data_IF_611891437871
#
_entry.id   IF_611891437871
#
_cell.length_a   1.000
_cell.length_b   1.000
_cell.length_c   1.000
_cell.angle_alpha   90.00
_cell.angle_beta   90.00
_cell.angle_gamma   90.00
#
_symmetry.space_group_name_H-M   'P 1'
#
loop_
_entity.id
_entity.type
_entity.pdbx_description
1 polymer ?
#
# COMPACT_ATOMS: atom_id res chain seq x y z
N UNK A 1 -3.37 6.36 15.66
CA UNK A 1 -2.24 7.00 14.36
C UNK A 1 -3.10 6.82 12.83
N UNK A 2 -2.04 7.63 12.04
CA UNK A 2 -3.04 7.88 10.93
C UNK A 2 -2.14 7.35 10.23
N UNK A 3 -3.03 6.60 8.85
CA UNK A 3 -2.25 5.75 7.95
C UNK A 3 -2.20 6.32 6.60
N UNK A 4 -2.97 7.75 6.89
CA UNK A 4 -2.91 8.20 5.58
C UNK A 4 -1.51 8.73 4.65
N UNK A 5 -0.24 9.06 5.49
CA UNK A 5 1.40 9.25 4.80
C UNK A 5 0.98 7.97 3.97
N UNK A 6 1.01 6.83 4.86
CA UNK A 6 1.60 5.61 3.98
C UNK A 6 0.65 5.12 3.01
N UNK A 7 -0.81 5.20 3.44
CA UNK A 7 -1.72 5.10 1.83
C UNK A 7 -1.55 6.09 1.03
N UNK A 8 -1.37 6.93 1.36
CA UNK A 8 -0.94 8.06 -0.47
C UNK A 8 0.05 7.48 -0.79
N UNK A 9 1.17 7.05 -0.13
CA UNK A 9 2.75 7.20 -0.31
C UNK A 9 2.15 5.84 -1.33
N UNK A 10 1.40 5.01 -1.10
CA UNK A 10 1.19 3.56 -2.26
C UNK A 10 0.52 3.80 -3.19
N UNK A 11 -0.78 5.20 -3.17
CA UNK A 11 -1.50 5.32 -3.88
C UNK A 11 -0.46 6.13 -5.10
N UNK A 12 0.40 6.62 -4.88
CA UNK A 12 0.80 7.58 -5.90
C UNK A 12 1.59 6.63 -6.44
N UNK A 13 2.23 5.92 -5.95
CA UNK A 13 3.65 5.20 -6.33
C UNK A 13 3.14 4.37 -7.45
N UNK A 14 1.63 3.45 -7.02
CA UNK A 14 0.99 2.80 -7.87
C UNK A 14 0.63 3.94 -9.39
N UNK A 15 0.31 4.86 -9.26
CA UNK A 15 -0.14 6.13 -9.95
C UNK A 15 1.13 6.19 -10.63
N UNK A 16 2.29 6.57 -10.34
CA UNK A 16 3.29 6.81 -11.31
C UNK A 16 3.74 5.19 -11.40
N UNK A 17 3.91 4.47 -11.32
CA UNK A 17 3.82 3.58 -11.94
C UNK A 17 2.80 3.15 -13.46
N UNK A 18 1.94 4.22 -13.33
CA UNK A 18 0.94 3.45 -14.53
C UNK A 18 -0.23 2.40 -14.66
N UNK A 19 -0.15 1.77 -13.24
CA UNK A 19 -0.63 0.64 -13.09
C UNK A 19 -1.87 0.91 -12.51
N UNK A 20 -3.52 0.23 -12.48
CA UNK A 20 -4.15 0.51 -11.89
C UNK A 20 -4.55 -0.58 -11.06
N UNK A 21 -5.89 -0.03 -10.08
CA UNK A 21 -6.20 -1.04 -8.65
C UNK A 21 -6.38 -2.38 -8.61
N UNK A 22 -6.95 -2.84 -10.09
CA UNK A 22 -6.98 -4.30 -10.55
C UNK A 22 -5.96 -5.01 -11.27
N UNK A 23 -4.61 -4.71 -11.30
CA UNK A 23 -3.65 -4.78 -11.80
C UNK A 23 -2.78 -4.96 -10.39
N UNK A 24 -2.58 -4.10 -9.92
CA UNK A 24 -2.15 -4.16 -8.42
C UNK A 24 -2.55 -4.94 -7.85
N UNK A 25 -4.01 -5.21 -7.03
CA UNK A 25 -4.31 -6.32 -6.44
C UNK A 25 -3.72 -7.76 -6.95
N UNK A 26 -4.00 -7.76 -8.11
CA UNK A 26 -3.67 -9.42 -9.00
C UNK A 26 -1.94 -9.61 -8.80
N UNK A 27 -1.32 -8.40 -8.93
CA UNK A 27 0.22 -8.28 -8.72
C UNK A 27 0.58 -8.70 -7.63
N UNK A 28 0.08 -7.94 -6.47
CA UNK A 28 0.10 -8.36 -5.00
C UNK A 28 -0.62 -10.12 -4.46
N UNK A 29 -2.01 -10.34 -5.41
CA UNK A 29 -2.01 -11.50 -4.86
C UNK A 29 -2.83 -10.93 -3.26
N UNK A 30 -3.74 -9.80 -3.83
CA UNK A 30 -4.94 -9.81 -2.33
C UNK A 30 -6.04 -9.18 -3.81
N UNK A 31 -7.15 -9.52 -2.74
CA UNK A 31 -8.72 -8.64 -3.30
C UNK A 31 -8.44 -7.54 -3.89
N UNK A 32 -9.08 -7.39 -4.62
CA UNK A 32 -9.60 -5.63 -5.40
C UNK A 32 -10.06 -5.08 -4.19
N UNK A 33 -11.18 -5.76 -3.31
CA UNK A 33 -11.71 -4.95 -2.15
C UNK A 33 -11.19 -4.57 -1.52
N UNK A 34 -10.11 -5.29 -0.96
CA UNK A 34 -9.15 -4.94 -0.10
C UNK A 34 -8.61 -3.92 -0.41
N UNK A 35 -7.53 -3.84 -1.59
CA UNK A 35 -7.03 -2.44 -2.29
C UNK A 35 -7.75 -1.95 -2.38
N UNK A 36 -9.22 -1.71 -2.47
CA UNK A 36 -9.52 -0.35 -2.80
C UNK A 36 -9.88 0.48 -1.40
N UNK A 37 -10.46 -0.60 0.10
CA UNK A 37 -10.64 -0.35 1.18
C UNK A 37 -9.42 0.45 1.96
N UNK A 38 -7.83 -0.14 1.67
CA UNK A 38 -6.79 0.30 1.56
C UNK A 38 -6.25 1.67 1.74
N UNK A 39 -6.55 1.48 -0.04
CA UNK A 39 -6.79 3.16 -0.63
C UNK A 39 -7.09 4.12 -0.48
N UNK A 40 -8.61 3.91 0.13
CA UNK A 40 -9.57 4.70 0.59
C UNK A 40 -9.91 5.70 1.86
N UNK A 41 -8.16 4.61 2.58
CA UNK A 41 -8.14 5.17 4.12
C UNK A 41 -9.08 4.43 5.11
N UNK A 42 -10.17 3.52 4.42
CA UNK A 42 -10.51 2.71 5.43
C UNK A 42 -9.86 0.86 5.52
N UNK A 43 -10.47 0.65 6.56
CA UNK A 43 -9.78 -0.55 7.02
C UNK A 43 -8.71 -0.65 7.77
N UNK A 44 -7.98 -1.30 7.98
CA UNK A 44 -6.86 -2.03 8.90
C UNK A 44 -6.08 -2.51 8.14
N UNK A 45 -4.89 -2.51 7.23
CA UNK A 45 -4.10 -3.70 6.51
C UNK A 45 -3.28 -3.79 7.34
N UNK A 46 -2.83 -5.10 7.32
CA UNK A 46 -1.37 -5.68 7.50
C UNK A 46 -0.92 -5.46 7.16
N UNK A 47 0.63 -5.71 8.37
CA UNK A 47 1.80 -5.86 7.83
C UNK A 47 2.12 -6.59 6.60
N UNK A 48 1.38 -7.99 6.73
CA UNK A 48 1.74 -8.67 5.64
C UNK A 48 1.39 -8.48 4.14
N UNK A 49 -0.07 -7.22 3.90
CA UNK A 49 -0.59 -7.25 3.27
C UNK A 49 -0.07 -5.82 2.07
N UNK A 50 0.61 -4.96 3.33
CA UNK A 50 1.72 -4.04 3.02
C UNK A 50 2.91 -4.41 2.26
N UNK A 51 3.54 -5.32 2.49
CA UNK A 51 4.78 -5.72 2.36
C UNK A 51 4.75 -6.85 0.91
N UNK A 52 3.23 -7.25 0.86
CA UNK A 52 2.87 -7.76 -0.44
C UNK A 52 2.85 -6.49 -1.82
N UNK A 53 2.01 -5.30 -1.23
CA UNK A 53 2.06 -4.08 -1.68
C UNK A 53 3.74 -3.44 -2.03
N UNK A 54 4.11 -3.45 -1.46
CA UNK A 54 5.78 -2.80 -0.80
C UNK A 54 6.25 -3.64 -2.42
N UNK A 55 6.74 -5.10 -2.79
CA UNK A 55 6.65 -5.77 -3.23
C UNK A 55 6.58 -5.51 -4.70
N UNK A 56 5.47 -5.26 -4.62
CA UNK A 56 4.83 -5.08 -6.19
C UNK A 56 5.47 -3.61 -6.77
N UNK A 57 5.32 -2.64 -6.01
CA UNK A 57 5.66 -1.29 -6.20
C UNK A 57 6.85 -0.90 -5.98
N UNK A 58 7.76 -1.83 -6.16
CA UNK A 58 9.47 -1.57 -5.48
C UNK A 58 9.83 -1.27 -4.33
N UNK A 59 9.36 -0.84 -3.49
CA UNK A 59 9.42 0.11 -2.17
C UNK A 59 9.64 -1.54 -1.08
N UNK A 60 10.22 -0.27 -0.28
CA UNK A 60 10.47 -1.47 1.32
C UNK A 60 9.70 -0.27 2.53
N UNK A 61 9.42 -1.36 3.44
CA UNK A 61 8.67 -0.93 4.53
C UNK A 61 9.67 -0.91 5.49
N UNK A 62 10.11 -0.24 6.41
CA UNK A 62 11.08 0.56 7.29
C UNK A 62 10.27 0.80 8.79
N UNK A 63 11.03 0.35 9.69
CA UNK A 63 10.74 1.37 11.02
C UNK A 63 11.75 1.99 11.44
N UNK A 64 11.64 3.28 11.38
CA UNK A 64 13.27 4.17 12.08
C UNK A 64 12.72 4.73 13.35
N UNK A 65 13.74 4.47 14.24
CA UNK A 65 14.08 5.71 15.57
C UNK A 65 14.05 6.76 15.10
N UNK A 66 13.04 7.48 15.70
CA UNK A 66 12.74 9.14 15.70
C UNK A 66 13.49 9.94 16.76
N UNK A 67 14.44 10.71 16.77
CA UNK A 67 15.31 11.02 17.52
C UNK A 67 14.29 12.38 17.83
N UNK A 68 14.74 12.60 19.48
CA UNK A 68 13.78 13.72 19.56
C UNK A 68 14.72 14.54 20.20
#
# INVERSE_FOLDING_TARGET
MHHDHLISTIKKRRETLNINQEALAELANIGLRTLKQIESGRGNPTINTLQKLADVLGMELKLEVIKK
#
